data_IF_073373470723
#
_entry.id   IF_073373470723
#
_cell.length_a   1.000
_cell.length_b   1.000
_cell.length_c   1.000
_cell.angle_alpha   90.00
_cell.angle_beta   90.00
_cell.angle_gamma   90.00
#
_symmetry.space_group_name_H-M   'P 1'
#
loop_
_entity.id
_entity.type
_entity.pdbx_description
1 polymer ?
#
# COMPACT_ATOMS: atom_id res chain seq x y z
N UNK A 1 1.84 -17.51 -5.47
CA UNK A 1 2.33 -18.62 -6.38
C UNK A 1 2.01 -18.90 -7.39
N UNK A 2 3.11 -19.26 -8.81
CA UNK A 2 2.64 -19.00 -9.98
C UNK A 2 2.32 -20.16 -10.75
N UNK A 3 1.62 -20.25 -11.94
CA UNK A 3 0.96 -21.22 -12.58
C UNK A 3 1.11 -21.05 -13.94
N UNK A 4 2.11 -21.95 -14.86
CA UNK A 4 1.84 -21.85 -16.56
C UNK A 4 0.76 -21.51 -16.55
N UNK A 5 0.50 -21.05 -17.59
CA UNK A 5 -0.91 -20.67 -18.70
C UNK A 5 -0.99 -21.35 -19.79
N UNK A 6 -2.18 -22.06 -20.14
CA UNK A 6 -2.28 -23.04 -21.43
C UNK A 6 -3.70 -22.76 -22.07
N UNK A 7 -3.61 -22.55 -23.37
CA UNK A 7 -5.29 -22.87 -24.02
C UNK A 7 -5.85 -21.31 -24.56
N UNK A 8 -7.09 -21.31 -24.03
CA UNK A 8 -7.54 -19.95 -24.68
C UNK A 8 -7.38 -19.01 -23.87
N UNK A 9 -7.23 -19.24 -22.49
CA UNK A 9 -6.76 -17.96 -21.42
C UNK A 9 -5.32 -17.60 -22.03
N UNK A 10 -4.59 -18.28 -22.49
CA UNK A 10 -3.15 -18.25 -22.53
C UNK A 10 -3.13 -16.96 -24.33
N UNK A 11 -4.33 -17.72 -25.16
CA UNK A 11 -4.22 -16.68 -26.95
C UNK A 11 -5.00 -15.56 -26.24
N UNK A 12 -6.10 -15.53 -25.19
CA UNK A 12 -6.32 -14.39 -24.94
C UNK A 12 -5.41 -12.81 -24.30
N UNK A 13 -4.41 -13.38 -23.66
CA UNK A 13 -3.33 -12.69 -22.46
C UNK A 13 -2.63 -12.05 -23.59
N UNK A 14 -1.80 -13.39 -24.50
CA UNK A 14 -1.28 -13.17 -25.81
C UNK A 14 -1.63 -12.11 -26.27
N UNK A 15 -2.86 -11.64 -27.16
CA UNK A 15 -3.65 -10.83 -27.82
C UNK A 15 -3.35 -9.15 -27.04
N UNK A 16 -3.65 -9.40 -25.65
CA UNK A 16 -3.84 -8.00 -24.92
C UNK A 16 -2.55 -7.71 -24.83
N UNK A 17 -1.42 -8.52 -24.26
CA UNK A 17 0.27 -8.43 -24.65
C UNK A 17 0.74 -7.46 -25.44
N UNK A 18 0.33 -8.01 -26.93
CA UNK A 18 0.77 -7.91 -28.04
C UNK A 18 0.13 -6.75 -28.54
N UNK A 19 -0.90 -6.04 -28.15
CA UNK A 19 -1.14 -4.70 -28.40
C UNK A 19 0.09 -3.51 -27.81
N UNK A 20 1.03 -3.99 -26.60
CA UNK A 20 1.75 -2.87 -26.13
C UNK A 20 3.21 -3.10 -26.94
N UNK A 21 3.54 -3.92 -28.02
CA UNK A 21 4.29 -4.31 -29.18
C UNK A 21 5.94 -4.45 -28.00
N UNK A 22 5.98 -5.32 -26.91
CA UNK A 22 6.73 -5.25 -26.49
C UNK A 22 7.89 -6.44 -26.54
N UNK A 23 7.52 -6.80 -27.41
CA UNK A 23 8.87 -8.21 -27.55
C UNK A 23 7.71 -9.78 -28.12
N UNK A 24 8.74 -10.87 -28.31
CA UNK A 24 8.19 -12.07 -28.41
C UNK A 24 8.05 -12.38 -27.16
N UNK A 25 6.54 -12.79 -26.33
CA UNK A 25 6.17 -14.01 -25.66
C UNK A 25 6.97 -15.42 -25.78
N UNK A 26 7.82 -15.91 -25.06
CA UNK A 26 8.15 -17.17 -24.26
C UNK A 26 6.90 -17.43 -23.39
N UNK A 27 7.01 -17.50 -22.45
CA UNK A 27 5.89 -17.91 -21.24
C UNK A 27 5.03 -17.19 -20.93
N UNK A 28 4.33 -17.40 -20.19
CA UNK A 28 3.08 -16.50 -19.56
C UNK A 28 2.82 -17.73 -18.33
N UNK A 29 2.75 -17.01 -16.70
CA UNK A 29 2.57 -17.23 -15.51
C UNK A 29 1.45 -16.94 -15.39
N UNK A 30 0.32 -17.28 -14.66
CA UNK A 30 -0.63 -16.49 -14.18
C UNK A 30 -0.39 -16.80 -12.14
N UNK A 31 -0.85 -15.56 -11.65
CA UNK A 31 -0.44 -15.55 -10.00
C UNK A 31 -2.00 -16.14 -9.21
N UNK A 32 -1.62 -17.02 -8.51
CA UNK A 32 -2.82 -17.42 -7.47
C UNK A 32 -2.30 -17.86 -6.08
N UNK A 33 -3.39 -17.65 -5.14
CA UNK A 33 -3.19 -18.01 -3.21
C UNK A 33 -2.55 -18.82 -3.55
N UNK A 34 -2.61 -19.33 -2.11
CA UNK A 34 -2.39 -20.75 -1.49
C UNK A 34 -3.45 -21.93 -1.71
N UNK A 35 -4.72 -20.73 -1.39
CA UNK A 35 -6.20 -21.26 -1.28
C UNK A 35 -7.18 -21.60 -2.44
N UNK A 36 -6.11 -21.08 -3.67
CA UNK A 36 -6.17 -21.41 -5.03
C UNK A 36 -6.87 -20.45 -5.63
N UNK A 37 -7.28 -19.28 -5.19
CA UNK A 37 -7.89 -18.02 -5.82
C UNK A 37 -6.97 -17.83 -6.64
N UNK A 38 -7.48 -17.54 -8.29
CA UNK A 38 -6.63 -17.24 -9.33
C UNK A 38 -6.64 -15.41 -9.84
N UNK A 39 -5.70 -14.16 -9.20
CA UNK A 39 -5.70 -13.16 -9.93
C UNK A 39 -5.68 -13.23 -11.73
N UNK A 40 -6.17 -12.04 -12.32
CA UNK A 40 -6.25 -11.41 -13.37
C UNK A 40 -4.61 -10.97 -13.76
N UNK A 41 -3.57 -11.07 -12.98
CA UNK A 41 -1.83 -10.84 -12.96
C UNK A 41 -1.08 -11.97 -13.63
N UNK A 42 -0.30 -11.53 -14.72
CA UNK A 42 0.17 -12.21 -15.47
C UNK A 42 1.91 -12.04 -15.51
N UNK A 43 2.82 -12.85 -14.97
CA UNK A 43 3.80 -12.22 -15.63
C UNK A 43 4.11 -13.76 -17.04
N UNK A 44 4.67 -12.47 -17.91
CA UNK A 44 4.93 -12.34 -19.31
C UNK A 44 6.62 -12.43 -19.15
N UNK A 45 7.08 -13.52 -19.70
CA UNK A 45 8.60 -13.67 -20.49
C UNK A 45 8.92 -13.63 -21.76
N UNK A 46 9.42 -12.28 -21.55
CA UNK A 46 10.05 -12.51 -23.15
C UNK A 46 11.52 -12.63 -23.65
N UNK A 47 12.36 -12.82 -24.67
CA UNK A 47 13.73 -12.63 -24.18
C UNK A 47 14.15 -11.36 -23.85
N UNK A 48 13.77 -10.62 -23.73
CA UNK A 48 15.32 -9.81 -22.94
C UNK A 48 14.53 -9.40 -21.93
N UNK A 49 13.38 -9.46 -21.24
CA UNK A 49 13.16 -9.58 -19.75
C UNK A 49 11.67 -9.87 -19.67
N UNK A 50 11.23 -9.52 -18.62
CA UNK A 50 9.91 -10.25 -18.11
C UNK A 50 9.00 -8.58 -17.59
N UNK A 51 7.44 -8.96 -18.02
CA UNK A 51 6.34 -8.01 -17.15
C UNK A 51 5.74 -8.47 -16.62
N UNK A 52 4.90 -7.55 -16.13
CA UNK A 52 3.68 -7.80 -15.48
C UNK A 52 2.21 -7.22 -16.30
N UNK A 53 1.34 -8.25 -16.47
CA UNK A 53 -0.15 -7.51 -17.32
C UNK A 53 -0.84 -8.11 -16.44
N UNK A 54 -1.38 -6.84 -15.91
CA UNK A 54 -2.55 -7.15 -14.64
C UNK A 54 -3.90 -6.21 -15.21
N UNK A 55 -4.97 -7.30 -14.92
CA UNK A 55 -6.40 -6.94 -14.89
C UNK A 55 -6.80 -5.50 -13.81
N UNK A 56 -6.74 -4.34 -14.22
CA UNK A 56 -7.07 -3.06 -12.76
C UNK A 56 -8.11 -2.26 -13.16
N UNK A 57 -8.84 -1.41 -11.94
CA UNK A 57 -9.49 -0.37 -12.13
C UNK A 57 -9.19 0.59 -12.62
N UNK A 58 -9.88 1.75 -12.78
CA UNK A 58 -9.68 2.91 -13.43
C UNK A 58 -8.73 3.52 -12.86
N UNK A 59 -8.58 3.47 -11.00
CA UNK A 59 -7.92 3.97 -10.42
C UNK A 59 -6.77 3.70 -10.34
N UNK A 60 -6.21 2.76 -10.60
CA UNK A 60 -4.76 2.15 -10.97
C UNK A 60 -3.77 2.52 -11.86
N UNK A 61 -5.18 2.45 -13.20
CA UNK A 61 -4.55 3.12 -14.33
C UNK A 61 -3.75 5.03 -13.71
N UNK A 62 -4.99 5.40 -13.27
CA UNK A 62 -5.02 7.26 -13.12
C UNK A 62 -3.68 7.34 -12.54
N UNK A 63 -3.75 6.38 -11.38
CA UNK A 63 -2.28 6.31 -10.33
C UNK A 63 -1.04 6.24 -11.85
N UNK A 64 -0.80 5.41 -11.73
CA UNK A 64 0.36 4.90 -13.07
C UNK A 64 0.45 6.53 -14.08
N UNK A 65 -0.38 6.94 -14.91
CA UNK A 65 -0.15 7.99 -15.78
C UNK A 65 -0.29 9.12 -14.61
N UNK A 66 -0.57 9.51 -14.12
CA UNK A 66 -0.80 11.12 -13.39
C UNK A 66 0.59 11.01 -12.03
N UNK A 67 1.06 10.16 -11.56
CA UNK A 67 2.20 9.68 -10.60
C UNK A 67 3.25 9.17 -10.88
N UNK A 68 2.87 7.85 -11.19
CA UNK A 68 4.20 6.74 -11.34
C UNK A 68 5.18 6.83 -12.51
N UNK A 69 4.32 7.37 -13.51
CA UNK A 69 4.95 7.05 -14.88
C UNK A 69 6.47 7.64 -14.75
N UNK A 70 6.92 8.38 -13.79
CA UNK A 70 8.44 8.93 -13.68
C UNK A 70 9.50 7.87 -13.53
N UNK A 71 10.38 7.12 -13.87
CA UNK A 71 11.29 6.13 -13.96
C UNK A 71 12.61 6.56 -12.51
N UNK A 72 11.92 7.32 -11.74
CA UNK A 72 13.17 7.68 -10.69
C UNK A 72 12.42 7.37 -9.20
N UNK A 73 11.28 6.78 -9.81
CA UNK A 73 10.65 6.31 -8.59
C UNK A 73 10.82 4.68 -8.00
N UNK A 74 11.05 5.11 -6.64
CA UNK A 74 10.50 3.36 -6.01
C UNK A 74 9.35 2.53 -6.74
N UNK A 75 9.14 2.08 -7.44
CA UNK A 75 8.07 1.85 -8.26
C UNK A 75 8.61 0.71 -9.70
N UNK A 76 7.48 -0.10 -9.93
CA UNK A 76 7.21 -0.81 -11.39
C UNK A 76 7.33 0.66 -12.09
N UNK A 77 8.44 0.21 -13.67
CA UNK A 77 8.26 0.90 -14.66
C UNK A 77 6.80 0.70 -15.33
N UNK A 78 6.29 1.93 -15.38
CA UNK A 78 4.93 2.24 -16.63
C UNK A 78 4.76 1.74 -18.07
N UNK A 79 4.06 0.83 -18.48
CA UNK A 79 4.97 0.37 -19.73
C UNK A 79 3.34 1.00 -20.96
N UNK A 80 2.29 1.13 -20.17
CA UNK A 80 1.18 1.38 -20.56
C UNK A 80 -0.27 0.84 -20.05
N UNK A 81 -1.28 1.47 -20.98
CA UNK A 81 -2.68 0.90 -20.31
C UNK A 81 -3.79 0.66 -21.72
N UNK A 82 -4.51 -0.68 -21.49
CA UNK A 82 -5.16 -0.65 -22.67
C UNK A 82 -6.38 -1.13 -22.09
N UNK A 83 -7.63 -0.30 -22.59
CA UNK A 83 -9.14 -0.63 -22.19
C UNK A 83 -9.91 -1.77 -23.10
N UNK A 84 -10.18 -2.74 -23.10
CA UNK A 84 -11.18 -4.04 -24.14
C UNK A 84 -12.52 -3.97 -23.56
N UNK A 85 -13.59 -4.76 -24.16
CA UNK A 85 -14.44 -5.03 -23.53
C UNK A 85 -14.32 -5.89 -22.08
N UNK A 86 -13.36 -6.76 -21.90
CA UNK A 86 -13.17 -7.24 -20.76
C UNK A 86 -12.85 -6.71 -19.83
N UNK A 87 -12.04 -5.41 -19.46
CA UNK A 87 -12.06 -4.48 -18.48
C UNK A 87 -10.60 -3.89 -18.81
N UNK A 88 -10.21 -3.31 -17.70
CA UNK A 88 -9.19 -2.03 -17.97
C UNK A 88 -7.63 -3.04 -17.65
N UNK A 89 -6.43 -2.66 -18.20
CA UNK A 89 -5.20 -3.72 -18.31
C UNK A 89 -3.63 -2.68 -18.47
N UNK A 90 -2.91 -2.81 -17.44
CA UNK A 90 -1.78 -2.45 -17.35
C UNK A 90 -0.72 -3.36 -17.18
N UNK A 91 0.39 -2.71 -18.54
CA UNK A 91 1.32 -3.17 -18.42
C UNK A 91 2.53 -2.50 -17.29
N UNK A 92 3.40 -3.64 -16.63
CA UNK A 92 4.26 -2.98 -15.87
C UNK A 92 5.72 -3.97 -16.06
N UNK A 93 6.56 -3.49 -15.07
CA UNK A 93 7.83 -3.97 -15.19
C UNK A 93 7.68 -5.54 -13.98
N UNK A 94 7.74 -6.17 -14.60
CA UNK A 94 8.67 -7.60 -13.76
C UNK A 94 9.33 -7.33 -12.80
N UNK A 95 9.52 -6.80 -11.33
CA UNK A 95 10.37 -6.57 -10.27
C UNK A 95 10.91 -8.16 -9.51
N UNK A 96 11.88 -8.09 -10.12
CA UNK A 96 12.41 -9.40 -9.92
C UNK A 96 13.16 -9.45 -8.32
N UNK A 97 11.93 -9.89 -7.39
CA UNK A 97 12.58 -9.86 -5.99
C UNK A 97 11.45 -11.27 -5.05
N UNK A 98 11.82 -10.65 -3.97
CA UNK A 98 10.93 -11.54 -2.82
C UNK A 98 9.92 -10.09 -2.58
N UNK A 99 8.45 -10.69 -2.15
CA UNK A 99 7.75 -9.57 -1.30
C UNK A 99 8.38 -9.21 0.46
N UNK A 100 8.10 -8.96 1.57
CA UNK A 100 8.61 -8.71 2.32
C UNK A 100 8.05 -9.60 3.62
N UNK A 101 8.66 -10.53 4.33
CA UNK A 101 8.24 -11.51 5.18
C UNK A 101 8.37 -10.51 6.22
N UNK A 102 9.86 -10.76 6.74
CA UNK A 102 10.47 -9.90 7.79
C UNK A 102 11.23 -8.52 7.40
N UNK A 103 11.33 -7.58 8.40
CA UNK A 103 12.32 -6.50 7.89
C UNK A 103 13.57 -6.72 8.59
N UNK A 104 14.57 -6.74 7.77
CA UNK A 104 16.27 -6.55 8.06
C UNK A 104 16.32 -5.07 8.27
N UNK A 105 17.68 -4.66 9.07
CA UNK A 105 17.69 -3.42 9.02
C UNK A 105 18.31 -2.71 8.26
N UNK A 106 19.23 -3.49 7.20
CA UNK A 106 19.75 -2.92 5.51
C UNK A 106 18.21 -2.68 4.40
N UNK A 107 17.29 -3.01 5.10
CA UNK A 107 16.04 -2.82 4.24
C UNK A 107 15.21 -1.49 4.91
N UNK A 108 15.56 -1.18 6.26
CA UNK A 108 14.72 -0.01 6.82
C UNK A 108 14.96 1.36 6.12
N UNK A 109 16.37 1.45 5.87
CA UNK A 109 16.70 2.74 5.05
C UNK A 109 16.24 2.90 3.66
N UNK A 110 16.25 1.95 2.67
CA UNK A 110 15.87 2.50 1.41
C UNK A 110 14.54 2.45 1.22
N UNK A 111 13.70 1.62 2.08
CA UNK A 111 12.09 2.12 2.22
C UNK A 111 11.80 3.35 2.95
N UNK A 112 12.28 3.59 4.09
CA UNK A 112 12.44 5.22 4.14
C UNK A 112 12.45 6.30 3.02
N UNK A 113 13.41 5.95 2.50
CA UNK A 113 14.12 6.18 1.29
C UNK A 113 13.15 6.58 0.31
N UNK A 114 12.44 5.70 0.03
CA UNK A 114 11.29 5.33 -1.24
C UNK A 114 10.24 6.00 -1.09
N UNK A 115 9.85 5.82 0.45
CA UNK A 115 8.34 6.46 0.81
C UNK A 115 8.63 8.27 1.09
N UNK A 116 9.95 8.42 1.43
CA UNK A 116 10.08 9.72 1.20
C UNK A 116 9.86 10.74 -0.18
N UNK A 117 11.06 10.14 -0.79
CA UNK A 117 10.69 10.12 -1.87
C UNK A 117 8.92 10.71 -2.56
N UNK A 118 8.48 9.85 -2.60
CA UNK A 118 6.93 9.62 -2.83
C UNK A 118 6.44 11.21 -2.05
N UNK A 119 6.21 11.09 -0.92
CA UNK A 119 5.47 11.90 0.04
C UNK A 119 6.38 13.42 -0.44
N UNK A 120 7.51 13.88 -0.53
CA UNK A 120 8.25 14.87 -0.96
C UNK A 120 8.30 15.41 -2.26
N UNK A 121 7.59 14.79 -3.74
CA UNK A 121 7.76 14.84 -4.71
C UNK A 121 5.94 15.87 -5.20
N UNK A 122 5.25 14.71 -4.04
CA UNK A 122 3.67 15.22 -4.13
C UNK A 122 2.90 15.68 -2.88
N UNK A 123 3.59 16.34 -2.02
CA UNK A 123 4.06 17.17 -0.83
C UNK A 123 2.80 18.50 -1.22
N UNK A 124 1.12 18.11 -0.78
CA UNK A 124 0.41 19.21 -0.89
C UNK A 124 0.32 19.61 -2.39
N UNK A 125 0.55 19.29 -3.60
CA UNK A 125 0.40 19.34 -5.00
C UNK A 125 -0.86 19.40 -5.01
N UNK A 126 -1.17 20.17 -6.45
CA UNK A 126 -2.67 20.86 -6.50
C UNK A 126 -3.25 19.64 -7.72
N UNK A 127 -2.95 18.60 -7.71
CA UNK A 127 -3.73 17.54 -8.48
C UNK A 127 -4.60 16.93 -8.24
N UNK A 128 -5.70 17.37 -9.18
CA UNK A 128 -6.80 16.64 -9.02
C UNK A 128 -7.46 15.22 -8.55
N UNK A 129 -7.51 14.55 -7.44
CA UNK A 129 -7.35 13.46 -7.35
C UNK A 129 -9.19 13.51 -6.02
N UNK A 130 -9.45 12.33 -6.57
CA UNK A 130 -10.96 12.21 -5.26
C UNK A 130 -10.69 11.24 -4.11
N UNK A 131 -9.58 10.70 -4.15
CA UNK A 131 -9.29 9.74 -3.51
C UNK A 131 -9.39 9.85 -1.80
N UNK A 132 -9.05 11.41 -1.67
CA UNK A 132 -9.06 11.53 -0.27
C UNK A 132 -10.50 11.67 0.09
N UNK A 133 -11.36 11.89 -0.70
CA UNK A 133 -12.83 11.91 -0.61
C UNK A 133 -13.55 11.00 0.02
N UNK A 134 -13.18 9.96 -0.70
CA UNK A 134 -13.49 8.37 -0.58
C UNK A 134 -13.17 7.85 0.43
N UNK A 135 -11.89 8.08 0.82
CA UNK A 135 -11.22 7.48 1.88
C UNK A 135 -11.74 8.09 3.24
N UNK A 136 -11.95 9.98 3.16
CA UNK A 136 -13.05 10.33 4.28
C UNK A 136 -14.37 9.50 4.10
N UNK A 137 -15.18 9.38 3.23
CA UNK A 137 -16.78 9.12 3.74
C UNK A 137 -16.26 7.12 4.07
N UNK A 138 -15.52 6.64 3.63
CA UNK A 138 -14.92 5.47 4.10
C UNK A 138 -14.42 5.31 5.61
N UNK A 139 -14.03 6.03 5.94
CA UNK A 139 -13.78 6.62 7.45
C UNK A 139 -14.58 6.86 8.42
N UNK A 140 -15.48 7.87 8.24
CA UNK A 140 -16.83 7.83 8.50
C UNK A 140 -17.80 6.84 9.04
N UNK A 141 -18.18 6.15 7.68
CA UNK A 141 -18.63 4.81 8.21
C UNK A 141 -18.27 4.16 8.85
N UNK A 142 -17.23 3.51 8.93
CA UNK A 142 -16.65 3.15 9.46
C UNK A 142 -17.15 3.40 11.29
N UNK A 143 -17.19 4.52 11.66
CA UNK A 143 -17.23 5.01 12.92
C UNK A 143 -18.62 4.25 13.45
N UNK A 144 -19.65 3.89 12.50
CA UNK A 144 -20.72 3.20 13.39
C UNK A 144 -20.55 1.61 14.07
N UNK A 145 -19.43 0.75 13.58
CA UNK A 145 -19.02 -0.08 13.84
C UNK A 145 -18.69 0.18 15.05
N UNK A 146 -18.26 1.07 15.85
CA UNK A 146 -17.65 1.36 17.14
C UNK A 146 -19.16 1.58 18.34
N UNK A 147 -20.15 1.97 17.81
CA UNK A 147 -21.28 2.54 18.40
C UNK A 147 -21.45 1.80 20.04
N UNK A 148 -20.94 0.64 20.40
CA UNK A 148 -21.01 -0.45 21.40
C UNK A 148 -19.43 0.18 22.15
N UNK A 149 -18.75 1.02 21.53
CA UNK A 149 -16.98 1.45 22.38
C UNK A 149 -17.59 2.58 22.16
N UNK A 150 -17.94 3.34 23.54
CA UNK A 150 -17.84 4.43 23.50
C UNK A 150 -16.37 5.41 23.83
N UNK A 151 -15.82 4.84 24.22
CA UNK A 151 -13.95 5.28 24.37
C UNK A 151 -13.74 5.23 22.62
N UNK A 152 -13.60 4.08 22.22
CA UNK A 152 -12.79 4.14 20.93
C UNK A 152 -13.75 4.89 19.66
N UNK A 153 -15.07 4.73 20.36
CA UNK A 153 -16.05 5.69 19.04
C UNK A 153 -15.57 7.46 19.22
N UNK A 154 -15.04 7.56 20.44
CA UNK A 154 -14.44 9.23 21.05
C UNK A 154 -13.25 9.39 20.27
N UNK A 155 -12.58 8.76 20.54
CA UNK A 155 -10.67 9.05 19.99
C UNK A 155 -10.89 8.73 18.08
N UNK A 156 -11.95 7.85 17.81
CA UNK A 156 -12.02 7.37 16.17
C UNK A 156 -12.55 8.63 15.36
N UNK A 157 -13.67 10.01 15.97
CA UNK A 157 -13.98 11.05 16.05
C UNK A 157 -12.68 12.25 15.77
N UNK A 158 -11.92 11.87 17.18
CA UNK A 158 -10.72 13.05 17.15
C UNK A 158 -9.87 12.58 15.65
N UNK A 159 -9.81 11.26 15.22
CA UNK A 159 -9.18 10.95 13.58
C UNK A 159 -9.74 11.62 12.99
N UNK A 160 -11.03 11.34 12.72
CA UNK A 160 -11.93 11.94 11.57
C UNK A 160 -11.78 13.17 11.22
N UNK A 161 -11.57 14.23 12.31
CA UNK A 161 -11.23 15.45 11.72
C UNK A 161 -10.15 15.85 11.90
N UNK A 162 -9.53 15.07 12.39
CA UNK A 162 -7.69 15.53 12.21
C UNK A 162 -7.40 15.34 11.11
N UNK A 163 -8.02 14.19 10.02
CA UNK A 163 -7.72 13.53 8.82
C UNK A 163 -7.73 14.76 8.01
N UNK A 164 -8.76 15.88 8.03
CA UNK A 164 -9.11 16.96 7.62
C UNK A 164 -7.99 17.87 7.37
N UNK A 165 -7.46 18.08 8.32
CA UNK A 165 -6.72 19.23 8.44
C UNK A 165 -5.00 18.46 7.94
N UNK A 166 -5.50 17.06 7.69
CA UNK A 166 -3.06 16.94 7.69
C UNK A 166 -2.89 17.21 6.30
N UNK A 167 -2.05 18.06 5.95
CA UNK A 167 -1.27 17.62 4.96
C UNK A 167 -1.27 16.42 3.91
N UNK A 168 -1.95 16.27 2.23
CA UNK A 168 -1.89 15.19 1.46
C UNK A 168 -0.47 15.39 0.44
N UNK A 169 -0.19 13.79 0.60
CA UNK A 169 0.67 13.55 -0.43
C UNK A 169 0.19 12.46 -0.88
N UNK A 170 1.18 11.68 -2.27
CA UNK A 170 0.49 10.08 -2.65
C UNK A 170 1.30 9.78 -1.57
N UNK A 171 0.31 8.77 -1.63
CA UNK A 171 0.26 7.30 -0.79
C UNK A 171 -0.71 5.91 -1.71
N UNK A 172 0.45 4.72 -1.38
CA UNK A 172 -0.02 3.91 -1.91
C UNK A 172 -1.65 3.22 -1.82
N UNK A 173 -2.14 3.67 -0.48
CA UNK A 173 -3.10 3.34 -0.01
C UNK A 173 -3.64 2.10 0.67
N UNK A 174 -2.74 1.45 0.54
CA UNK A 174 -2.65 -0.20 0.86
C UNK A 174 -0.88 -0.62 1.39
N UNK A 175 -0.29 0.09 2.16
CA UNK A 175 1.37 -0.50 2.11
C UNK A 175 1.66 -1.66 3.26
N UNK A 176 1.46 -2.84 2.49
CA UNK A 176 1.53 -3.80 3.33
C UNK A 176 2.89 -4.38 2.76
N UNK A 177 3.06 -5.02 3.55
CA UNK A 177 4.50 -5.67 3.39
C UNK A 177 4.89 -6.80 2.41
N UNK A 178 3.81 -7.45 1.99
CA UNK A 178 3.91 -7.89 0.48
C UNK A 178 3.61 -7.70 -0.57
N UNK A 179 3.31 -6.21 -0.54
CA UNK A 179 3.43 -4.71 -1.57
C UNK A 179 4.91 -3.72 -1.36
N UNK A 180 5.67 -4.31 -1.04
CA UNK A 180 7.37 -4.20 -0.89
C UNK A 180 7.78 -5.41 -1.47
N UNK A 181 8.58 -4.88 -2.74
CA UNK A 181 9.47 -6.30 -3.53
C UNK A 181 10.79 -5.56 -3.10
N UNK A 182 11.61 -6.58 -2.54
CA UNK A 182 13.27 -6.17 -2.30
C UNK A 182 13.57 -6.72 -3.62
N UNK A 183 13.98 -6.04 -3.93
CA UNK A 183 15.15 -6.07 -4.99
C UNK A 183 16.81 -5.88 -5.32
N UNK A 184 17.43 -6.23 -5.92
CA UNK A 184 19.17 -6.03 -5.84
C UNK A 184 19.51 -5.03 -6.10
N UNK A 185 18.51 -3.90 -6.22
CA UNK A 185 19.15 -2.31 -5.95
C UNK A 185 17.94 -1.73 -4.99
N UNK A 186 17.06 -2.28 -4.32
CA UNK A 186 16.92 -1.67 -3.10
C UNK A 186 15.23 -2.20 -2.95
N UNK A 187 13.84 -1.30 -2.52
CA UNK A 187 12.74 -1.82 -2.44
C UNK A 187 11.84 -1.12 -3.76
N UNK A 188 11.30 -1.65 -4.13
CA UNK A 188 9.90 -1.01 -4.77
C UNK A 188 8.31 -1.37 -4.71
N UNK A 189 7.73 -0.50 -4.53
CA UNK A 189 6.82 -0.43 -3.76
C UNK A 189 5.60 -0.97 -5.20
N UNK A 190 4.63 -2.12 -5.15
CA UNK A 190 3.89 -2.22 -5.72
C UNK A 190 2.11 -2.37 -5.50
N UNK A 191 1.42 -2.68 -6.49
CA UNK A 191 0.10 -2.79 -6.07
C UNK A 191 -0.90 -1.33 -5.39
N UNK A 192 -0.99 0.15 -6.09
CA UNK A 192 -1.58 1.23 -6.27
C UNK A 192 -2.92 0.92 -6.73
N UNK A 193 -3.40 0.49 -6.42
CA UNK A 193 -5.50 0.04 -6.78
C UNK A 193 -5.93 1.14 -5.64
N UNK A 194 -5.40 1.16 -4.50
CA UNK A 194 -5.67 1.93 -3.42
C UNK A 194 -5.13 2.79 -3.29
N UNK A 195 -4.06 3.69 -4.67
CA UNK A 195 -3.29 4.64 -4.19
C UNK A 195 -3.89 6.33 -4.76
N UNK A 196 -3.31 7.16 -4.08
CA UNK A 196 -3.87 8.38 -4.53
C UNK A 196 -3.17 9.33 -3.64
N UNK A 197 -3.75 10.71 -3.71
CA UNK A 197 -3.49 11.98 -2.72
C UNK A 197 -4.28 11.55 -1.33
N UNK A 198 -3.29 11.12 -0.46
CA UNK A 198 -4.17 10.39 1.27
C UNK A 198 -2.86 11.34 1.95
N UNK A 199 -3.66 11.39 3.39
CA UNK A 199 -2.77 12.24 4.80
C UNK A 199 -1.29 11.39 4.25
N UNK A 200 -0.20 12.08 4.89
CA UNK A 200 0.83 11.77 4.80
C UNK A 200 1.19 10.58 5.49
N UNK A 201 0.66 9.65 6.45
CA UNK A 201 0.44 9.51 7.78
C UNK A 201 0.28 7.94 7.14
N UNK A 202 -0.66 7.92 6.33
CA UNK A 202 -1.42 6.50 5.59
C UNK A 202 -0.56 4.94 5.81
N UNK A 203 0.53 5.84 4.76
CA UNK A 203 1.53 4.35 4.47
C UNK A 203 1.95 3.86 5.46
N UNK A 204 3.21 5.15 6.20
CA UNK A 204 3.86 4.68 7.54
C UNK A 204 3.10 3.80 8.58
N UNK A 205 1.59 4.45 9.01
CA UNK A 205 0.74 3.83 9.82
C UNK A 205 0.17 2.55 9.53
N UNK A 206 -0.05 2.07 8.15
CA UNK A 206 -0.31 0.89 7.39
C UNK A 206 0.33 -0.33 7.73
N UNK A 207 1.68 0.31 7.36
CA UNK A 207 3.03 -0.62 7.30
C UNK A 207 3.34 -1.18 8.72
N UNK A 208 3.32 -0.08 9.99
CA UNK A 208 3.96 -0.29 10.79
C UNK A 208 3.25 -1.59 11.92
N UNK A 209 1.54 -0.90 11.56
CA UNK A 209 0.41 -1.62 12.34
C UNK A 209 0.69 -2.87 12.32
N UNK A 210 0.68 -3.69 10.99
CA UNK A 210 0.49 -5.02 10.39
C UNK A 210 1.85 -5.71 10.60
N UNK A 211 2.92 -4.95 11.30
CA UNK A 211 3.93 -5.84 11.28
C UNK A 211 4.42 -6.44 12.58
N UNK A 212 3.61 -7.57 12.95
CA UNK A 212 3.13 -8.21 14.30
C UNK A 212 4.11 -9.18 14.91
N UNK A 213 4.24 -9.46 15.87
CA UNK A 213 4.90 -10.69 16.12
C UNK A 213 4.45 -11.72 16.46
N UNK A 214 3.01 -12.10 15.79
CA UNK A 214 2.19 -13.49 15.97
C UNK A 214 1.97 -13.23 14.01
N UNK A 215 3.08 -13.79 13.18
CA UNK A 215 2.82 -14.06 11.97
C UNK A 215 1.36 -14.72 11.21
N UNK A 216 0.60 -14.78 11.68
CA UNK A 216 -0.33 -15.70 11.88
C UNK A 216 -1.39 -14.89 11.02
N UNK A 217 -1.70 -13.53 11.40
CA UNK A 217 -2.91 -12.50 10.52
C UNK A 217 -1.92 -12.27 9.37
N UNK A 218 -0.71 -11.65 9.27
CA UNK A 218 -0.06 -11.32 8.25
C UNK A 218 1.71 -11.37 8.78
N UNK A 219 2.35 -12.37 7.34
CA UNK A 219 3.26 -12.94 7.55
C UNK A 219 4.45 -12.28 7.39
N UNK A 220 4.56 -11.15 8.55
CA UNK A 220 5.50 -10.06 8.37
C UNK A 220 5.66 -9.63 9.77
N UNK A 221 7.13 -8.75 10.28
CA UNK A 221 7.13 -9.06 11.43
C UNK A 221 8.32 -7.57 11.19
N UNK A 222 8.16 -6.93 12.34
CA UNK A 222 9.42 -6.01 12.24
C UNK A 222 9.45 -5.53 13.84
N UNK A 223 10.47 -5.37 14.43
CA UNK A 223 11.07 -5.11 15.63
C UNK A 223 10.86 -4.04 16.16
N UNK A 224 10.24 -4.06 17.50
CA UNK A 224 10.02 -2.24 17.68
C UNK A 224 11.57 -1.38 17.51
N UNK A 225 12.24 -1.64 17.99
CA UNK A 225 13.75 -0.62 17.55
C UNK A 225 13.73 -0.64 16.28
N UNK A 226 12.78 -1.46 14.96
CA UNK A 226 13.09 -1.32 13.91
C UNK A 226 11.89 -0.12 13.30
N UNK A 227 10.76 -0.19 14.18
CA UNK A 227 9.58 0.58 14.17
C UNK A 227 10.10 2.03 14.63
N UNK A 228 10.44 2.11 15.63
CA UNK A 228 11.23 3.74 16.04
C UNK A 228 11.89 4.21 15.06
N UNK A 229 13.10 3.47 14.56
CA UNK A 229 14.10 4.22 13.69
C UNK A 229 13.70 4.56 12.49
N UNK A 230 12.33 3.56 11.74
CA UNK A 230 11.31 3.59 10.58
C UNK A 230 10.76 5.16 10.88
N UNK A 231 10.00 5.32 12.25
CA UNK A 231 9.00 6.12 12.65
C UNK A 231 10.02 7.71 12.55
N UNK A 232 11.02 7.17 13.24
CA UNK A 232 12.32 8.52 13.00
C UNK A 232 12.25 9.12 11.86
N UNK A 233 12.98 8.46 11.07
CA UNK A 233 13.55 8.47 9.77
C UNK A 233 13.09 8.81 8.81
N UNK A 234 11.62 8.62 8.85
CA UNK A 234 10.01 9.56 7.90
C UNK A 234 9.37 10.72 8.78
N UNK A 235 9.87 10.95 9.94
CA UNK A 235 9.82 11.72 10.78
C UNK A 235 10.65 13.36 10.17
N UNK A 236 11.96 12.77 10.05
CA UNK A 236 13.15 13.79 10.06
C UNK A 236 13.24 14.43 7.89
N UNK A 237 12.47 13.24 7.08
CA UNK A 237 12.26 13.62 5.91
C UNK A 237 10.82 14.46 5.80
N UNK A 238 10.22 14.48 6.31
CA UNK A 238 9.40 15.50 6.16
C UNK A 238 9.42 16.85 5.32
N UNK A 239 9.02 16.58 4.02
CA UNK A 239 9.39 17.84 3.61
C UNK A 239 9.14 19.55 4.22
N UNK A 240 8.54 19.45 5.12
CA UNK A 240 7.93 20.70 6.20
C UNK A 240 8.68 20.52 7.67
N UNK A 241 8.80 21.44 8.24
CA UNK A 241 9.10 21.04 9.43
C UNK A 241 7.69 21.14 10.30
N UNK A 242 7.60 19.91 11.03
CA UNK A 242 6.57 19.82 12.08
C UNK A 242 6.82 19.41 13.53
N UNK A 243 5.63 20.11 15.03
CA UNK A 243 6.38 19.65 15.80
C UNK A 243 6.29 18.16 16.02
N UNK A 244 7.30 17.66 16.64
CA UNK A 244 7.29 16.45 16.63
C UNK A 244 6.34 15.53 17.25
N UNK A 245 5.49 15.87 18.80
CA UNK A 245 4.91 15.69 19.53
C UNK A 245 3.59 15.44 18.68
N UNK A 246 3.22 16.08 17.46
CA UNK A 246 2.04 16.37 17.07
C UNK A 246 2.37 14.95 15.68
N UNK A 247 3.35 15.01 15.21
CA UNK A 247 3.57 13.91 14.60
C UNK A 247 3.06 12.47 14.56
N UNK A 248 3.52 12.83 16.09
CA UNK A 248 3.44 11.24 16.67
C UNK A 248 2.17 11.40 17.11
N UNK A 249 1.38 12.28 17.93
CA UNK A 249 -0.03 11.98 18.03
C UNK A 249 -0.72 11.25 16.19
N UNK A 250 -0.44 12.52 15.37
CA UNK A 250 -1.23 12.14 13.88
C UNK A 250 -0.72 10.66 13.76
N UNK A 251 0.13 10.24 13.72
CA UNK A 251 0.56 8.35 13.59
C UNK A 251 0.01 7.96 14.36
N UNK A 252 -0.46 8.07 15.70
CA UNK A 252 -0.98 6.96 16.60
C UNK A 252 -2.38 6.80 16.06
N UNK A 253 -3.06 8.04 15.97
CA UNK A 253 -4.63 7.98 15.42
C UNK A 253 -4.79 7.10 14.18
N UNK A 254 -3.83 7.57 13.21
CA UNK A 254 -3.58 6.65 11.74
C UNK A 254 -3.51 5.23 12.01
N UNK A 255 -2.54 4.72 12.96
CA UNK A 255 -2.25 3.55 13.54
C UNK A 255 -4.10 2.55 14.22
N UNK A 256 -4.29 3.66 15.12
CA UNK A 256 -5.86 3.31 15.36
C UNK A 256 -6.87 3.07 14.92
N UNK A 257 -7.04 4.03 13.26
CA UNK A 257 -7.58 3.52 12.47
C UNK A 257 -7.42 2.27 11.72
N UNK A 258 -6.55 1.59 12.06
CA UNK A 258 -5.89 0.77 11.00
C UNK A 258 -6.08 -0.58 11.86
N UNK A 259 -6.24 -0.70 13.26
CA UNK A 259 -6.64 -1.56 13.98
C UNK A 259 -8.01 -1.48 13.77
N UNK A 260 -8.74 -0.56 14.06
CA UNK A 260 -10.49 -0.80 13.70
C UNK A 260 -10.54 -1.01 11.93
N UNK A 261 -10.07 -1.06 11.64
CA UNK A 261 -10.24 -1.05 9.79
C UNK A 261 -10.50 -2.58 9.98
N UNK A 262 -9.32 -3.71 10.54
CA UNK A 262 -9.25 -4.85 10.63
C UNK A 262 -10.15 -5.27 11.47
N UNK A 263 -10.37 -5.15 12.64
CA UNK A 263 -11.92 -5.59 13.76
C UNK A 263 -13.20 -5.55 13.03
N UNK A 264 -13.47 -4.24 11.77
CA UNK A 264 -14.56 -4.29 11.36
C UNK A 264 -14.72 -5.32 9.96
N UNK A 265 -13.58 -5.69 9.58
CA UNK A 265 -13.30 -6.24 8.45
C UNK A 265 -13.37 -7.88 8.84
N UNK A 266 -13.69 -8.28 10.40
CA UNK A 266 -12.94 -9.60 10.69
C UNK A 266 -12.03 -10.09 10.47
N UNK A 267 -10.86 -9.50 10.24
CA UNK A 267 -9.83 -9.90 10.19
C UNK A 267 -8.73 -10.02 11.33
N UNK A 268 -9.18 -9.79 12.72
CA UNK A 268 -8.59 -9.44 13.91
C UNK A 268 -8.36 -11.24 14.63
N UNK A 269 -8.03 -11.80 13.80
CA UNK A 269 -7.42 -13.53 14.52
C UNK A 269 -6.54 -13.40 15.67
N UNK A 270 -7.28 -13.96 16.69
CA UNK A 270 -6.42 -13.89 18.20
C UNK A 270 -6.67 -12.52 19.35
N UNK A 271 -7.73 -12.02 18.41
CA UNK A 271 -7.59 -10.44 18.86
C UNK A 271 -6.70 -9.83 19.17
N UNK A 272 -5.24 -9.66 17.83
CA UNK A 272 -4.15 -9.05 18.09
C UNK A 272 -4.75 -7.19 18.01
N UNK A 273 -5.96 -7.06 16.78
CA UNK A 273 -6.02 -5.70 16.89
C UNK A 273 -7.12 -5.19 17.95
N UNK A 274 -7.66 -5.64 18.83
CA UNK A 274 -8.66 -5.16 19.73
C UNK A 274 -7.27 -5.25 20.96
N UNK A 275 -6.57 -6.02 21.56
CA UNK A 275 -5.76 -5.63 22.10
C UNK A 275 -4.63 -4.49 21.98
N UNK A 276 -3.95 -4.41 20.96
CA UNK A 276 -3.27 -3.53 20.52
C UNK A 276 -3.62 -2.11 20.53
N UNK A 277 -5.03 -1.84 20.08
CA UNK A 277 -5.77 -0.84 20.14
C UNK A 277 -6.81 -0.37 21.57
N UNK A 278 -6.54 -0.93 22.41
CA UNK A 278 -6.44 -1.02 24.13
C UNK A 278 -5.40 -0.13 23.99
N UNK A 279 -4.54 -0.93 24.15
CA UNK A 279 -3.26 -0.17 24.53
C UNK A 279 -2.74 1.30 23.96
N UNK A 280 -3.09 1.36 22.75
CA UNK A 280 -2.99 2.34 21.80
C UNK A 280 -3.74 3.41 22.55
N UNK A 281 -5.22 2.94 22.45
CA UNK A 281 -6.30 4.14 23.25
C UNK A 281 -5.95 4.92 24.14
N UNK A 282 -5.42 4.19 25.32
CA UNK A 282 -5.25 4.62 27.04
C UNK A 282 -3.47 5.70 26.78
N UNK A 283 -2.99 5.23 25.73
CA UNK A 283 -1.68 6.47 25.04
C UNK A 283 -2.60 7.47 24.50
N UNK A 284 -3.18 7.58 23.35
CA UNK A 284 -3.75 8.86 23.02
C UNK A 284 -4.67 9.29 23.49
N UNK A 285 -5.33 8.75 25.09
CA UNK A 285 -6.03 9.75 25.65
C UNK A 285 -5.34 10.31 26.62
N UNK A 286 -3.78 10.11 26.97
CA UNK A 286 -3.08 11.07 27.67
C UNK A 286 -2.93 12.57 27.01
N UNK A 287 -2.58 12.66 26.07
CA UNK A 287 -2.80 13.63 24.79
C UNK A 287 -4.08 14.59 24.67
N UNK A 288 -4.93 13.96 24.90
CA UNK A 288 -6.49 14.88 25.06
C UNK A 288 -6.96 14.89 26.36
#
# INVERSE_FOLDING_TARGET
MEKKLKGKKREFVMAIFQSFQKGEIQEIYQQYEEQGRMYDVFRIECSACSYILKKVEKQEIFVYETYLKDHHLAVPDYFGSLRTEEGNWLLMEYCQGNDLSEMRDDLVMPLVTSLSQLQRKYWKTDIQDNRFERYLKRIQKRAAFLRNRPRWKKIYHIFIDRQKELPLTLSCGDLLACHVIETKSGVKIIDWGFGGKMPYTLDVARFIAHSTVNKSTFPFYMSDEQKTIFVQRMYERLPEKMDRRQYQIDLELAIFNEYVEFMEAKEDFNHYYERSGEVLLQKIEEHF
#
